data_IF_948032174230
#
_entry.id   IF_948032174230
#
_cell.length_a   1.000
_cell.length_b   1.000
_cell.length_c   1.000
_cell.angle_alpha   90.00
_cell.angle_beta   90.00
_cell.angle_gamma   90.00
#
_symmetry.space_group_name_H-M   'P 1'
#
loop_
_entity.id
_entity.type
_entity.pdbx_description
1 polymer ?
#
# COMPACT_ATOMS: atom_id res chain seq x y z
N UNK A 1 -8.52 -11.06 -10.04
CA UNK A 1 -8.41 -9.52 -9.20
C UNK A 1 -8.46 -9.37 -7.79
N UNK A 2 -7.84 -9.33 -6.88
CA UNK A 2 -7.68 -9.34 -5.35
C UNK A 2 -7.73 -7.77 -5.27
N UNK A 3 -8.66 -7.33 -3.88
CA UNK A 3 -8.24 -6.19 -2.85
C UNK A 3 -6.98 -6.16 -2.31
N UNK A 4 -5.98 -5.69 -2.15
CA UNK A 4 -4.92 -5.37 -1.50
C UNK A 4 -4.80 -3.99 -0.76
N UNK A 5 -4.81 -3.94 0.65
CA UNK A 5 -4.55 -3.45 1.38
C UNK A 5 -2.84 -3.59 1.94
N UNK A 6 -2.10 -2.05 1.40
CA UNK A 6 -1.07 -2.09 1.81
C UNK A 6 -0.95 -1.15 3.08
N UNK A 7 -0.09 -1.49 4.32
CA UNK A 7 -0.09 -0.92 5.23
C UNK A 7 1.55 -1.00 5.85
N UNK A 8 1.63 0.58 5.29
CA UNK A 8 3.13 1.01 5.85
C UNK A 8 3.98 1.16 4.66
N UNK A 9 3.90 2.40 3.84
CA UNK A 9 4.62 2.35 2.47
C UNK A 9 5.94 2.90 2.60
N UNK A 10 6.75 2.54 3.89
CA UNK A 10 7.94 2.57 3.73
C UNK A 10 8.78 2.02 2.66
N UNK A 11 10.34 1.75 3.13
CA UNK A 11 11.11 1.42 1.93
C UNK A 11 10.72 -0.03 1.77
N UNK A 12 10.64 -1.05 2.44
CA UNK A 12 10.27 -2.18 1.87
C UNK A 12 8.53 -2.66 1.21
N UNK A 13 7.81 -1.54 1.79
CA UNK A 13 5.99 -1.42 1.66
C UNK A 13 5.92 -0.79 0.12
N UNK A 14 6.93 0.09 -0.36
CA UNK A 14 6.85 0.74 -1.77
C UNK A 14 7.21 -0.03 -2.45
N UNK A 15 8.47 -1.30 -2.42
CA UNK A 15 8.71 -1.74 -3.56
C UNK A 15 7.63 -3.07 -4.01
N UNK A 16 6.96 -3.55 -2.32
CA UNK A 16 5.97 -4.37 -3.23
C UNK A 16 4.65 -3.66 -3.62
N UNK A 17 4.23 -2.67 -2.86
CA UNK A 17 2.97 -1.20 -3.78
C UNK A 17 3.44 -1.18 -5.19
N UNK A 18 4.67 -0.94 -5.72
CA UNK A 18 4.86 -0.49 -7.05
C UNK A 18 4.87 -1.46 -7.94
N UNK A 19 5.22 -2.32 -7.30
CA UNK A 19 5.75 -3.67 -8.68
C UNK A 19 4.17 -4.23 -8.52
N UNK A 20 3.23 -4.24 -7.28
CA UNK A 20 1.78 -5.07 -7.32
C UNK A 20 1.41 -3.48 -8.14
N UNK A 21 1.34 -2.55 -8.57
CA UNK A 21 0.48 -1.23 -9.11
C UNK A 21 1.03 -1.48 -10.67
N UNK A 22 2.30 -1.72 -10.77
CA UNK A 22 2.73 -2.07 -12.40
C UNK A 22 2.12 -3.54 -12.80
N UNK A 23 1.75 -4.57 -12.08
CA UNK A 23 0.75 -5.83 -12.45
C UNK A 23 -0.41 -5.41 -13.51
N UNK A 24 -1.16 -3.88 -13.01
CA UNK A 24 -2.49 -3.61 -13.06
C UNK A 24 -3.65 -5.15 -13.20
N UNK A 25 -3.20 -5.58 -12.11
CA UNK A 25 -4.05 -7.11 -12.09
C UNK A 25 -4.78 -6.78 -10.72
N UNK A 26 -4.45 -6.16 -9.91
CA UNK A 26 -5.08 -5.96 -8.38
C UNK A 26 -5.71 -4.57 -7.93
N UNK A 27 -6.18 -4.50 -7.24
CA UNK A 27 -7.05 -3.00 -6.97
C UNK A 27 -6.42 -2.67 -5.81
N UNK A 28 -5.46 -1.67 -5.85
CA UNK A 28 -4.50 -1.57 -4.69
C UNK A 28 -5.11 -0.54 -4.08
N UNK A 29 -4.86 0.08 -2.07
CA UNK A 29 -4.61 0.78 -1.76
C UNK A 29 -3.54 1.39 -1.22
N UNK A 30 -3.22 1.85 -0.72
CA UNK A 30 -1.92 2.24 0.31
C UNK A 30 -2.40 2.95 1.02
N UNK A 31 -1.82 2.42 2.53
CA UNK A 31 -2.18 3.01 3.74
C UNK A 31 -0.97 4.12 4.43
N UNK A 32 -1.30 5.18 4.64
CA UNK A 32 -0.15 5.84 4.82
C UNK A 32 -0.72 6.79 5.98
N UNK A 33 0.62 7.17 6.71
CA UNK A 33 0.78 8.55 7.96
C UNK A 33 0.38 9.59 6.76
N UNK A 34 1.02 9.78 5.98
CA UNK A 34 1.46 10.87 5.41
C UNK A 34 0.60 10.82 3.72
N UNK A 35 0.07 11.60 3.10
CA UNK A 35 -0.60 11.58 2.24
C UNK A 35 0.83 12.04 0.63
N UNK A 36 0.28 11.46 -0.16
CA UNK A 36 1.20 11.24 -1.72
C UNK A 36 0.48 10.74 -2.62
N UNK A 37 1.41 11.16 -3.79
CA UNK A 37 0.25 10.58 -5.22
C UNK A 37 1.23 9.50 -6.16
N UNK A 38 2.41 9.48 -5.81
CA UNK A 38 3.05 8.56 -6.63
C UNK A 38 4.14 7.64 -5.41
N UNK A 39 4.91 6.99 -6.16
CA UNK A 39 5.76 5.83 -5.48
C UNK A 39 6.74 5.94 -6.56
N UNK A 40 7.71 5.84 -6.22
CA UNK A 40 9.29 6.63 -6.84
C UNK A 40 10.05 5.52 -6.01
N UNK A 41 10.36 3.80 -6.84
CA UNK A 41 11.45 3.11 -6.35
C UNK A 41 13.03 3.47 -7.47
N UNK A 42 13.83 3.04 -7.15
CA UNK A 42 15.49 3.58 -7.52
C UNK A 42 16.07 2.04 -7.28
N UNK A 43 16.00 1.42 -8.22
CA UNK A 43 16.51 -0.11 -8.11
C UNK A 43 17.38 -0.38 -9.33
N UNK A 44 18.80 -1.16 -9.39
CA UNK A 44 19.07 -1.74 -10.86
C UNK A 44 17.80 -3.32 -11.10
N UNK A 45 17.59 -3.40 -10.34
CA UNK A 45 16.66 -4.95 -10.78
C UNK A 45 15.47 -4.51 -10.71
N UNK A 46 14.47 -3.40 -9.89
CA UNK A 46 13.69 -3.57 -9.76
C UNK A 46 13.20 -1.87 -9.96
N UNK A 47 13.40 -1.09 -10.63
CA UNK A 47 12.60 0.76 -10.71
C UNK A 47 11.67 0.39 -11.25
N UNK A 48 10.71 1.33 -10.55
CA UNK A 48 9.61 1.90 -10.44
C UNK A 48 9.06 3.07 -10.50
N UNK A 49 7.96 3.62 -10.92
CA UNK A 49 7.33 4.50 -10.85
C UNK A 49 5.38 4.51 -11.54
N UNK A 50 4.94 5.26 -10.47
CA UNK A 50 3.77 4.59 -10.26
C UNK A 50 2.58 5.22 -9.45
N UNK A 51 1.85 6.25 -10.58
CA UNK A 51 0.63 6.52 -9.13
C UNK A 51 -0.22 5.35 -8.41
N UNK A 52 -0.42 6.25 -7.17
CA UNK A 52 -1.05 5.23 -6.29
C UNK A 52 -1.80 5.60 -5.41
N UNK A 53 -3.13 4.95 -5.19
CA UNK A 53 -4.56 5.44 -4.28
C UNK A 53 -3.85 5.21 -2.77
N UNK A 54 -3.52 6.50 -1.95
CA UNK A 54 -3.15 6.45 -0.80
C UNK A 54 -4.35 6.92 0.56
N UNK A 55 -4.84 6.09 0.95
CA UNK A 55 -5.58 6.53 2.37
C UNK A 55 -4.66 6.95 3.57
N UNK A 56 -4.67 7.99 4.46
CA UNK A 56 -4.56 8.06 5.80
C UNK A 56 -5.28 7.77 7.16
N UNK A 57 -6.71 7.49 6.68
CA UNK A 57 -7.54 6.86 7.62
C UNK A 57 -8.08 5.62 7.25
N UNK A 58 -8.29 4.87 8.28
CA UNK A 58 -8.75 3.31 7.80
C UNK A 58 -10.40 3.19 7.12
N UNK A 59 -11.20 4.63 7.29
CA UNK A 59 -12.35 4.45 7.73
C UNK A 59 -12.42 4.94 5.98
N UNK A 60 -11.53 5.61 5.35
CA UNK A 60 -11.76 6.00 4.10
C UNK A 60 -11.15 4.60 2.91
N UNK A 61 -11.25 3.39 3.36
CA UNK A 61 -11.15 2.20 2.33
C UNK A 61 -12.50 1.62 2.19
N UNK A 62 -13.32 1.61 3.03
CA UNK A 62 -15.07 1.49 3.29
C UNK A 62 -15.76 2.50 2.47
N UNK A 63 -15.47 4.01 2.95
CA UNK A 63 -16.04 5.30 1.95
C UNK A 63 -15.44 5.58 0.59
N UNK A 64 -14.43 4.98 0.08
CA UNK A 64 -14.02 4.78 -1.20
C UNK A 64 -14.93 4.63 -2.14
N UNK A 65 -16.09 4.15 -1.98
CA UNK A 65 -16.95 2.92 -2.79
C UNK A 65 -16.43 1.54 -3.77
N UNK A 66 -14.95 1.29 -3.10
CA UNK A 66 -14.00 0.30 -3.43
C UNK A 66 -14.77 -0.68 -2.35
N UNK A 67 -15.44 -0.75 -1.75
CA UNK A 67 -16.20 -1.84 -0.65
C UNK A 67 -15.79 -2.74 -0.14
N UNK A 68 -15.67 -3.23 1.26
CA UNK A 68 -15.84 -4.23 2.04
C UNK A 68 -14.43 -4.35 2.33
N UNK A 69 -14.22 -5.75 3.05
CA UNK A 69 -12.26 -6.10 3.76
C UNK A 69 -12.12 -6.36 2.77
N UNK A 70 -10.46 -6.16 2.61
CA UNK A 70 -9.39 -6.06 1.51
C UNK A 70 -9.39 -7.71 1.67
N UNK A 71 -8.90 -8.68 -0.04
CA UNK A 71 -8.98 -10.25 0.41
C UNK A 71 -7.21 -10.09 0.80
N UNK A 72 -6.58 -9.55 1.10
CA UNK A 72 -5.28 -9.69 1.10
C UNK A 72 -4.48 -7.84 2.04
N UNK A 73 -4.31 -8.33 3.65
CA UNK A 73 -3.31 -7.21 3.85
C UNK A 73 -1.80 -7.42 4.12
N UNK A 74 -1.74 -6.60 3.32
CA UNK A 74 0.20 -6.46 3.26
C UNK A 74 0.79 -5.58 4.48
N UNK A 75 1.17 -5.76 5.37
CA UNK A 75 1.40 -5.30 6.80
C UNK A 75 2.90 -5.52 6.65
N UNK A 76 3.58 -4.04 6.37
CA UNK A 76 4.73 -3.34 5.99
C UNK A 76 5.03 -2.72 6.82
N UNK A 77 4.67 -2.23 7.93
CA UNK A 77 5.26 -1.36 9.28
C UNK A 77 6.09 -2.61 9.97
N UNK A 78 7.29 -1.22 10.44
CA UNK A 78 8.21 -1.72 10.93
C UNK A 78 7.58 -2.52 12.54
N UNK A 79 7.94 -3.61 13.05
CA UNK A 79 7.58 -4.58 14.43
C UNK A 79 7.30 -3.65 15.20
N UNK A 80 7.89 -2.77 15.85
CA UNK A 80 7.04 -1.96 16.84
C UNK A 80 6.25 -0.82 16.78
N UNK A 81 5.85 -0.53 15.29
CA UNK A 81 4.55 0.30 15.25
C UNK A 81 3.61 -0.27 15.12
N UNK A 82 3.34 -2.00 15.86
CA UNK A 82 2.50 -2.57 16.28
C UNK A 82 1.80 -2.54 17.38
N UNK A 83 0.68 -2.64 18.14
CA UNK A 83 0.93 -3.31 18.80
C UNK A 83 1.06 -4.51 20.11
N UNK A 84 1.01 -5.57 19.36
CA UNK A 84 1.66 -6.67 19.61
C UNK A 84 2.83 -6.35 20.14
N UNK A 85 4.00 -5.30 19.65
CA UNK A 85 5.15 -5.38 20.17
C UNK A 85 5.39 -4.17 21.64
N UNK A 86 4.28 -4.15 22.14
CA UNK A 86 4.49 -3.24 23.14
C UNK A 86 4.60 -3.53 24.60
#
# INVERSE_FOLDING_TARGET
MARVALVGPGAVGSVFAAQLALTGRHDLVVCARRPFQRIDVESPEAPASVEVDVVTEPAAITDSGRGGVADWVLLAVKSHQTEGAR
#
